data_IF_823048706446
#
_entry.id   IF_823048706446
#
_cell.length_a   1.000
_cell.length_b   1.000
_cell.length_c   1.000
_cell.angle_alpha   90.00
_cell.angle_beta   90.00
_cell.angle_gamma   90.00
#
_symmetry.space_group_name_H-M   'P 1'
#
loop_
_entity.id
_entity.type
_entity.pdbx_description
1 polymer ?
#
# COMPACT_ATOMS: atom_id res chain seq x y z
N UNK A 1 19.65 -16.18 -0.17
CA UNK A 1 19.37 -15.15 -1.59
C UNK A 1 19.22 -13.79 -0.66
N UNK A 2 20.08 -12.56 -0.56
CA UNK A 2 19.45 -11.48 -0.21
C UNK A 2 18.65 -10.91 -1.40
N UNK A 3 17.62 -10.31 -1.08
CA UNK A 3 16.81 -9.64 -1.68
C UNK A 3 16.78 -8.30 -2.04
N UNK A 4 17.91 -7.62 -1.80
CA UNK A 4 18.09 -6.44 -1.46
C UNK A 4 17.30 -4.79 -1.09
N UNK A 5 16.13 -5.86 -0.39
CA UNK A 5 15.71 -4.77 0.54
C UNK A 5 16.26 -4.12 1.84
N UNK A 6 16.04 -2.78 1.76
CA UNK A 6 16.87 -1.85 2.24
C UNK A 6 15.96 -1.44 3.62
N UNK A 7 16.52 -0.87 4.67
CA UNK A 7 15.74 -0.19 5.43
C UNK A 7 16.59 0.15 6.71
N UNK A 8 16.04 1.47 7.57
CA UNK A 8 16.56 1.53 8.59
C UNK A 8 16.14 1.08 10.03
N UNK A 9 16.79 0.70 11.20
CA UNK A 9 16.47 0.54 12.16
C UNK A 9 15.98 1.15 13.70
N UNK A 10 15.80 2.75 13.24
CA UNK A 10 15.91 3.89 13.88
C UNK A 10 14.74 3.59 14.76
N UNK A 11 13.64 2.90 14.03
CA UNK A 11 11.94 3.16 14.30
C UNK A 11 12.02 1.48 14.89
N UNK A 12 12.76 0.84 15.24
CA UNK A 12 12.67 -0.42 15.70
C UNK A 12 12.11 -0.66 17.28
N UNK A 13 12.06 0.45 17.91
CA UNK A 13 12.06 0.89 19.24
C UNK A 13 10.94 1.63 19.12
N UNK A 14 10.25 2.10 18.23
CA UNK A 14 9.14 3.26 18.44
C UNK A 14 7.78 2.75 18.68
N UNK A 15 6.84 3.10 19.32
CA UNK A 15 5.77 2.78 19.36
C UNK A 15 5.00 3.39 18.41
N UNK A 16 3.28 3.08 18.09
CA UNK A 16 2.20 3.62 17.58
C UNK A 16 2.26 5.39 17.61
N UNK A 17 2.69 5.84 18.76
CA UNK A 17 2.59 7.14 19.49
C UNK A 17 3.75 7.50 19.11
N UNK A 18 4.82 7.29 18.62
CA UNK A 18 6.41 8.04 18.00
C UNK A 18 6.24 8.50 16.86
N UNK A 19 5.72 7.61 16.03
CA UNK A 19 4.92 7.64 14.78
C UNK A 19 4.23 9.21 14.58
N UNK A 20 2.80 8.88 15.23
CA UNK A 20 2.32 10.21 15.38
C UNK A 20 2.77 11.74 15.95
N UNK A 21 4.23 11.47 16.95
CA UNK A 21 4.72 12.79 17.36
C UNK A 21 5.55 12.76 16.24
N UNK A 22 6.26 11.87 15.49
CA UNK A 22 7.43 12.45 14.84
C UNK A 22 7.17 12.67 13.43
N UNK A 23 6.66 11.79 12.94
CA UNK A 23 6.56 11.37 11.32
C UNK A 23 5.66 12.20 11.36
N UNK A 24 4.02 11.71 11.42
CA UNK A 24 2.30 11.98 11.02
C UNK A 24 2.10 13.17 12.23
N UNK A 25 3.23 13.95 12.72
CA UNK A 25 2.55 15.25 12.99
C UNK A 25 1.81 16.23 12.01
N UNK A 26 1.66 17.41 12.74
CA UNK A 26 0.95 18.51 12.30
C UNK A 26 2.11 18.99 10.74
N UNK A 27 3.31 19.15 10.89
CA UNK A 27 4.14 19.59 9.91
C UNK A 27 4.56 18.67 8.89
N UNK A 28 3.89 17.53 8.84
CA UNK A 28 3.65 16.46 7.67
C UNK A 28 3.49 16.75 6.36
N UNK A 29 2.65 18.14 6.41
CA UNK A 29 1.85 18.62 5.33
C UNK A 29 2.99 19.44 4.26
N UNK A 30 4.10 19.96 5.53
CA UNK A 30 5.26 21.04 4.75
C UNK A 30 6.16 19.86 4.02
N UNK A 31 6.06 18.51 4.14
CA UNK A 31 6.84 17.54 3.86
C UNK A 31 6.60 16.33 2.85
N UNK A 32 5.01 16.62 2.58
CA UNK A 32 3.72 15.89 1.85
C UNK A 32 3.05 16.39 1.65
N UNK A 33 2.96 17.96 1.11
CA UNK A 33 1.13 18.60 0.83
C UNK A 33 0.59 17.27 0.09
N UNK A 34 1.05 16.97 -0.80
CA UNK A 34 0.19 16.02 -1.91
C UNK A 34 -0.37 14.78 -1.42
N UNK A 35 0.18 14.80 -0.14
CA UNK A 35 -1.12 13.70 0.69
C UNK A 35 -2.31 13.96 0.84
N UNK A 36 -2.65 15.68 1.31
CA UNK A 36 -3.52 15.60 1.22
C UNK A 36 -5.20 15.76 0.37
N UNK A 37 -4.97 16.03 -1.04
CA UNK A 37 -6.21 16.07 -2.07
C UNK A 37 -5.74 15.55 -2.95
N UNK A 38 -4.21 15.95 -3.90
CA UNK A 38 -3.87 16.20 -5.25
C UNK A 38 -3.70 14.46 -5.19
N UNK A 39 -2.61 13.79 -4.46
CA UNK A 39 -2.27 12.35 -4.64
C UNK A 39 -3.72 11.56 -4.22
N UNK A 40 -4.57 11.90 -2.99
CA UNK A 40 -6.19 11.09 -3.02
C UNK A 40 -7.02 11.08 -4.47
N UNK A 41 -6.75 12.14 -4.87
CA UNK A 41 -7.67 12.41 -5.90
C UNK A 41 -7.01 11.67 -7.29
N UNK A 42 -5.80 11.91 -7.52
CA UNK A 42 -5.25 11.10 -9.04
C UNK A 42 -5.02 9.68 -8.66
N UNK A 43 -5.38 9.39 -7.42
CA UNK A 43 -5.12 7.75 -7.35
C UNK A 43 -7.08 7.27 -7.28
N UNK A 44 -8.35 8.19 -6.82
CA UNK A 44 -9.15 7.96 -7.34
C UNK A 44 -10.09 7.61 -8.37
N UNK A 45 -9.00 8.61 -9.56
CA UNK A 45 -9.15 8.54 -10.46
C UNK A 45 -8.60 7.42 -11.21
N UNK A 46 -7.20 7.06 -10.92
CA UNK A 46 -6.54 5.93 -11.71
C UNK A 46 -7.80 4.90 -11.19
N UNK A 47 -8.78 4.57 -10.19
CA UNK A 47 -9.06 3.42 -9.74
C UNK A 47 -10.13 3.39 -10.33
N UNK A 48 -10.72 4.52 -10.87
CA UNK A 48 -12.48 4.77 -11.63
C UNK A 48 -11.80 4.40 -13.48
N UNK A 49 -10.66 4.47 -13.74
CA UNK A 49 -10.13 4.01 -14.74
C UNK A 49 -9.73 2.96 -15.23
N UNK A 50 -9.57 1.79 -13.81
CA UNK A 50 -9.78 0.66 -13.67
C UNK A 50 -11.18 -0.53 -14.58
N UNK A 51 -11.96 0.45 -14.50
CA UNK A 51 -13.58 0.70 -14.96
C UNK A 51 -14.39 -0.68 -14.01
N UNK A 52 -13.81 -1.02 -12.63
CA UNK A 52 -14.37 -2.29 -11.94
C UNK A 52 -15.46 -1.56 -11.64
N UNK A 53 -16.33 -2.89 -11.46
CA UNK A 53 -17.92 -3.65 -11.09
C UNK A 53 -17.90 -2.39 -9.54
N UNK A 54 -19.34 -1.26 -9.45
CA UNK A 54 -19.32 -0.81 -8.48
C UNK A 54 -19.69 -1.56 -7.10
N UNK A 55 -20.18 -2.85 -7.45
CA UNK A 55 -20.73 -3.75 -6.54
C UNK A 55 -19.34 -4.57 -6.04
N UNK A 56 -18.46 -4.54 -6.28
CA UNK A 56 -17.40 -5.16 -5.41
C UNK A 56 -17.17 -4.43 -4.17
N UNK A 57 -17.11 -5.40 -3.01
CA UNK A 57 -16.35 -4.92 -1.65
C UNK A 57 -15.26 -4.73 -1.61
N UNK A 58 -14.49 -3.38 -1.48
CA UNK A 58 -13.26 -2.51 -1.78
C UNK A 58 -12.77 -2.14 -0.03
N UNK A 59 -11.15 -2.12 -0.13
CA UNK A 59 -10.99 -1.93 0.94
C UNK A 59 -9.84 -0.52 0.52
N UNK A 60 -9.74 0.39 1.17
CA UNK A 60 -8.64 1.43 0.92
C UNK A 60 -7.25 0.79 2.50
N UNK A 61 -6.58 0.15 2.11
CA UNK A 61 -5.71 -0.44 3.24
C UNK A 61 -4.99 1.21 3.41
N UNK A 62 -4.55 1.59 4.75
CA UNK A 62 -3.95 3.00 5.27
C UNK A 62 -4.69 4.26 4.06
N UNK A 63 -5.68 4.16 4.71
CA UNK A 63 -6.34 5.26 3.61
C UNK A 63 -6.21 6.80 4.50
N UNK A 64 -5.29 7.05 5.44
CA UNK A 64 -5.16 8.34 5.38
C UNK A 64 -6.44 8.89 6.28
N UNK A 65 -6.50 10.28 5.73
CA UNK A 65 -7.90 11.19 5.92
C UNK A 65 -8.64 11.06 5.37
N UNK A 66 -8.60 9.72 4.12
CA UNK A 66 -9.71 9.42 3.86
C UNK A 66 -10.42 10.04 2.52
N UNK A 67 -9.85 10.94 2.25
CA UNK A 67 -9.75 11.64 0.88
C UNK A 67 -10.28 11.09 -0.57
N UNK A 68 -9.55 9.97 -0.85
CA UNK A 68 -9.86 9.18 -1.36
C UNK A 68 -11.31 8.66 -1.23
N UNK A 69 -11.13 7.45 0.10
CA UNK A 69 -12.48 7.07 0.43
C UNK A 69 -13.47 7.65 -0.10
N UNK A 70 -13.78 9.09 -0.03
CA UNK A 70 -15.11 9.91 0.07
C UNK A 70 -15.20 9.78 -1.80
N UNK A 71 -14.16 10.52 -2.14
CA UNK A 71 -14.19 10.40 -3.85
C UNK A 71 -14.72 9.30 -4.40
N UNK A 72 -14.46 8.13 -4.10
CA UNK A 72 -15.24 6.75 -4.46
C UNK A 72 -16.36 6.34 -4.23
N UNK A 73 -16.85 6.74 -3.01
CA UNK A 73 -18.04 6.63 -2.31
C UNK A 73 -18.84 7.61 -3.44
N UNK A 74 -18.45 8.56 -3.47
CA UNK A 74 -19.26 9.51 -4.40
C UNK A 74 -19.63 9.14 -5.92
N UNK A 75 -18.59 8.23 -5.99
CA UNK A 75 -18.54 7.59 -7.67
C UNK A 75 -19.62 6.10 -7.82
N UNK A 76 -19.91 6.09 -6.50
CA UNK A 76 -21.03 4.46 -6.52
C UNK A 76 -20.26 3.50 -5.96
N UNK A 77 -19.05 3.49 -5.57
CA UNK A 77 -17.80 2.42 -5.31
C UNK A 77 -18.55 1.84 -3.58
N UNK A 78 -18.17 0.88 -3.29
CA UNK A 78 -18.37 0.42 -2.16
C UNK A 78 -17.16 0.17 -1.19
N UNK A 79 -16.75 1.11 -0.57
CA UNK A 79 -15.25 1.11 0.01
C UNK A 79 -15.14 1.31 0.94
N UNK A 80 -14.63 0.64 2.12
CA UNK A 80 -14.54 0.97 3.65
C UNK A 80 -13.03 1.13 3.52
N UNK A 81 -12.36 2.10 4.99
CA UNK A 81 -10.89 2.53 5.01
C UNK A 81 -11.05 2.21 6.21
N UNK A 82 -9.56 1.72 6.30
CA UNK A 82 -8.63 1.26 7.01
C UNK A 82 -7.49 1.96 7.64
N UNK A 83 -6.77 2.69 8.71
CA UNK A 83 -5.72 3.18 8.81
C UNK A 83 -5.27 3.29 10.11
N UNK A 84 -3.95 2.69 10.35
CA UNK A 84 -3.72 2.47 12.26
C UNK A 84 -3.30 3.45 12.64
N UNK A 85 -3.27 4.31 11.72
CA UNK A 85 -3.09 5.94 12.69
C UNK A 85 -3.52 6.53 12.52
N UNK A 86 -4.82 6.69 11.80
CA UNK A 86 -5.56 7.61 11.92
C UNK A 86 -7.06 7.09 13.20
N UNK A 87 -7.23 7.91 13.80
CA UNK A 87 -8.51 7.84 14.93
C UNK A 87 -9.92 7.51 14.53
N UNK A 88 -10.24 7.95 12.74
CA UNK A 88 -11.55 7.68 12.53
C UNK A 88 -11.62 6.54 11.88
N UNK A 89 -10.46 6.01 11.03
CA UNK A 89 -10.31 4.64 10.33
C UNK A 89 -9.36 3.42 11.16
N UNK A 90 -9.23 3.47 12.68
CA UNK A 90 -8.67 2.62 13.09
C UNK A 90 -8.94 1.54 13.57
N UNK A 91 -10.48 1.27 13.25
CA UNK A 91 -11.32 0.12 13.48
C UNK A 91 -10.65 -1.33 12.40
N UNK A 92 -10.31 -1.93 12.73
CA UNK A 92 -10.07 -2.95 12.04
C UNK A 92 -10.94 -4.05 11.48
N UNK A 93 -11.05 -3.57 10.18
CA UNK A 93 -12.44 -4.79 9.37
C UNK A 93 -12.59 -6.19 10.23
N UNK A 94 -13.61 -6.59 9.97
CA UNK A 94 -14.02 -8.03 10.31
C UNK A 94 -14.48 -8.67 8.96
N UNK A 95 -14.57 -8.21 7.84
CA UNK A 95 -14.92 -8.47 6.73
C UNK A 95 -13.96 -8.77 5.55
N UNK A 96 -13.92 -9.77 4.49
CA UNK A 96 -13.14 -10.13 3.25
C UNK A 96 -13.32 -9.28 2.47
N UNK A 97 -12.30 -8.83 1.51
CA UNK A 97 -12.42 -8.14 0.46
C UNK A 97 -12.77 -8.56 -1.18
N UNK A 98 -12.94 -7.50 -2.23
CA UNK A 98 -12.76 -8.62 -3.06
C UNK A 98 -11.79 -7.21 -3.96
N UNK A 99 -11.78 -5.91 -3.74
CA UNK A 99 -10.53 -5.49 -3.86
C UNK A 99 -9.75 -4.99 -3.04
N UNK A 100 -8.78 -4.92 -2.76
CA UNK A 100 -7.76 -4.26 -1.75
C UNK A 100 -7.03 -2.76 -2.61
N UNK A 101 -6.86 -1.83 -2.44
CA UNK A 101 -6.37 -0.47 -2.83
C UNK A 101 -5.33 -0.09 -1.41
N UNK A 102 -3.82 -0.20 -1.59
CA UNK A 102 -2.81 0.40 -0.87
C UNK A 102 -1.93 1.40 -1.05
N UNK A 103 -2.43 2.56 -1.10
CA UNK A 103 -0.79 3.70 -2.19
C UNK A 103 -0.26 4.44 -0.46
N UNK A 104 1.08 4.40 -1.44
CA UNK A 104 2.45 4.45 0.10
C UNK A 104 2.00 4.38 1.49
N UNK A 105 2.13 3.15 1.75
CA UNK A 105 1.67 2.13 3.27
C UNK A 105 3.13 1.36 3.38
N UNK A 106 3.19 0.55 2.22
CA UNK A 106 3.94 -0.70 2.55
C UNK A 106 5.62 -0.39 2.52
N UNK A 107 5.91 1.36 2.20
CA UNK A 107 7.28 1.91 2.31
C UNK A 107 7.00 2.30 4.00
N UNK A 108 6.19 2.74 4.82
CA UNK A 108 5.71 3.22 5.55
C UNK A 108 6.09 2.53 7.25
N UNK A 109 6.31 1.17 6.72
CA UNK A 109 6.08 0.46 8.08
C UNK A 109 7.51 -0.30 8.84
N UNK A 110 7.99 -0.28 9.73
CA UNK A 110 8.60 -1.24 10.26
C UNK A 110 8.67 -2.38 10.35
N UNK A 111 7.24 -2.77 9.77
CA UNK A 111 6.81 -4.48 10.61
C UNK A 111 6.35 -4.57 8.76
N UNK A 112 7.18 -4.88 8.00
CA UNK A 112 6.90 -5.00 6.76
C UNK A 112 6.36 -6.52 6.67
N UNK A 113 6.73 -7.56 7.02
CA UNK A 113 5.93 -8.73 6.95
C UNK A 113 4.94 -8.80 7.64
N UNK A 114 4.60 -8.14 8.91
CA UNK A 114 2.78 -8.25 9.70
C UNK A 114 2.14 -7.35 8.78
N UNK A 115 2.58 -6.45 8.04
CA UNK A 115 1.50 -5.29 7.29
C UNK A 115 0.94 -5.96 5.77
N UNK A 116 1.92 -6.27 5.43
CA UNK A 116 1.44 -7.04 4.22
C UNK A 116 0.54 -8.17 4.76
N UNK A 117 0.84 -9.17 5.57
CA UNK A 117 -0.14 -9.99 5.91
C UNK A 117 -1.14 -9.59 6.66
N UNK A 118 -1.52 -8.96 7.19
CA UNK A 118 -2.80 -8.31 7.41
C UNK A 118 -3.49 -7.94 6.33
N UNK A 119 -2.65 -6.95 5.56
CA UNK A 119 -3.85 -6.36 4.01
C UNK A 119 -4.40 -7.98 3.49
N UNK A 120 -3.24 -8.54 3.12
CA UNK A 120 -3.18 -9.79 2.33
C UNK A 120 -4.46 -10.60 3.41
N UNK A 121 -4.37 -10.51 4.25
CA UNK A 121 -5.53 -11.64 5.47
C UNK A 121 -6.77 -10.84 5.18
N UNK A 122 -6.85 -9.64 4.62
CA UNK A 122 -8.59 -9.15 4.58
C UNK A 122 -8.92 -9.50 3.19
N UNK A 123 -8.23 -10.33 1.95
CA UNK A 123 -8.43 -10.36 0.72
C UNK A 123 -9.70 -11.82 0.71
N UNK A 124 -10.25 -11.53 -0.18
CA UNK A 124 -11.13 -12.93 -0.52
C UNK A 124 -10.30 -14.25 -1.48
N UNK A 125 -10.61 -14.97 -1.46
CA UNK A 125 -10.18 -16.19 -2.32
C UNK A 125 -9.75 -16.02 -3.62
N UNK A 126 -10.98 -15.18 -3.97
CA UNK A 126 -10.36 -15.05 -5.59
C UNK A 126 -10.65 -13.46 -5.81
N UNK A 127 -10.10 -12.67 -4.57
CA UNK A 127 -9.65 -11.01 -4.92
C UNK A 127 -8.54 -10.88 -5.20
N UNK A 128 -8.30 -9.55 -5.41
CA UNK A 128 -7.13 -8.44 -5.80
C UNK A 128 -6.88 -7.77 -4.59
N UNK A 129 -5.81 -7.54 -4.29
CA UNK A 129 -5.05 -6.47 -3.98
C UNK A 129 -4.06 -5.78 -5.10
N UNK A 130 -4.45 -4.36 -5.21
CA UNK A 130 -3.29 -3.39 -5.73
C UNK A 130 -2.58 -2.58 -4.44
N UNK A 131 -1.72 -2.07 -4.50
CA UNK A 131 -0.88 -1.92 -4.00
C UNK A 131 0.47 -0.89 -4.67
N UNK A 132 1.25 0.70 -4.20
CA UNK A 132 2.12 1.22 -4.50
C UNK A 132 2.92 0.90 -3.77
N UNK A 133 4.40 1.09 -3.80
CA UNK A 133 5.68 1.42 -3.52
C UNK A 133 6.63 1.52 -4.37
N UNK A 134 7.45 2.64 -4.29
CA UNK A 134 8.42 2.33 -5.39
C UNK A 134 9.54 1.14 -5.23
N UNK A 135 9.91 0.78 -6.37
CA UNK A 135 10.72 -0.04 -5.91
C UNK A 135 12.45 0.27 -6.55
N UNK A 136 13.19 -0.39 -5.69
CA UNK A 136 14.91 0.45 -5.43
C UNK A 136 15.10 0.26 -6.95
N UNK A 137 15.72 1.15 -7.41
CA UNK A 137 16.77 1.51 -8.31
C UNK A 137 17.76 0.59 -8.37
N UNK A 138 17.92 0.27 -10.09
CA UNK A 138 18.90 -1.07 -9.93
C UNK A 138 20.68 -0.21 -10.03
N UNK A 139 20.57 1.60 -10.01
CA UNK A 139 21.93 1.97 -9.81
C UNK A 139 21.78 2.70 -8.12
N UNK A 140 21.08 2.11 -7.05
CA UNK A 140 20.97 2.64 -6.10
C UNK A 140 22.41 2.61 -5.37
N UNK A 141 23.33 1.56 -5.72
CA UNK A 141 25.04 1.90 -5.55
C UNK A 141 25.39 3.36 -5.69
N UNK A 142 25.17 3.75 -6.68
CA UNK A 142 25.79 4.54 -7.55
C UNK A 142 25.25 6.02 -6.84
N UNK A 143 23.69 5.94 -6.48
CA UNK A 143 23.19 7.45 -5.90
C UNK A 143 22.50 7.18 -4.42
N UNK A 144 23.00 6.18 -3.54
CA UNK A 144 23.31 6.28 -2.37
C UNK A 144 22.02 6.62 -1.38
N UNK A 145 22.26 7.11 -0.55
CA UNK A 145 21.29 7.76 0.25
C UNK A 145 20.43 9.46 -0.33
N UNK A 146 20.94 9.72 -1.64
CA UNK A 146 20.58 10.81 -2.12
C UNK A 146 19.31 10.54 -2.75
N UNK A 147 19.02 9.21 -2.90
CA UNK A 147 18.09 9.06 -3.65
C UNK A 147 16.45 9.30 -3.00
N UNK A 148 15.43 10.32 -3.39
CA UNK A 148 15.09 11.34 -2.77
C UNK A 148 13.52 10.46 -2.28
N UNK A 149 13.57 8.80 -2.80
CA UNK A 149 12.79 7.94 -1.86
C UNK A 149 13.10 7.37 -0.62
N UNK A 150 14.56 7.73 -0.33
CA UNK A 150 14.95 7.50 0.85
C UNK A 150 14.85 8.70 1.39
N UNK A 151 13.84 8.40 2.22
CA UNK A 151 13.08 9.67 3.32
C UNK A 151 12.63 9.25 4.30
N UNK A 152 13.48 9.13 5.65
CA UNK A 152 12.70 8.15 7.34
C UNK A 152 12.03 9.86 7.51
N UNK A 153 12.09 11.56 7.45
CA UNK A 153 11.33 11.91 7.85
C UNK A 153 9.74 12.13 7.29
N UNK A 154 9.69 11.44 6.05
CA UNK A 154 8.16 11.24 5.67
C UNK A 154 7.97 9.87 5.82
N UNK A 155 8.76 8.70 6.27
CA UNK A 155 8.44 7.69 7.21
C UNK A 155 8.42 6.66 5.96
N UNK A 156 9.34 7.01 5.19
CA UNK A 156 9.84 5.58 3.89
C UNK A 156 10.58 5.01 5.15
N UNK A 157 10.57 3.88 5.72
CA UNK A 157 11.21 3.06 6.32
C UNK A 157 11.97 1.67 5.39
N UNK A 158 11.04 1.22 4.66
CA UNK A 158 10.89 -0.41 4.24
C UNK A 158 10.88 0.66 2.63
N UNK A 159 12.31 -0.10 1.84
CA UNK A 159 12.45 -0.26 0.49
C UNK A 159 12.87 -1.27 0.24
N UNK A 160 11.48 -1.55 -0.73
CA UNK A 160 11.59 -2.48 -1.36
C UNK A 160 12.33 -2.85 -3.35
N UNK A 161 12.63 -4.22 -2.96
CA UNK A 161 12.78 -4.61 -4.25
C UNK A 161 11.73 -5.31 -5.16
N UNK A 162 11.30 -5.79 -6.30
CA UNK A 162 10.41 -6.62 -6.91
C UNK A 162 10.37 -7.85 -6.18
N UNK A 163 11.93 -8.53 -5.84
CA UNK A 163 12.00 -9.97 -5.33
C UNK A 163 11.84 -9.58 -3.89
N UNK A 164 12.41 -8.76 -3.06
CA UNK A 164 11.61 -8.65 -1.44
C UNK A 164 10.02 -8.88 -1.92
N UNK A 165 9.09 -7.82 -2.45
CA UNK A 165 7.83 -7.69 -2.22
C UNK A 165 7.00 -9.49 -2.69
N UNK A 166 8.19 -10.30 -3.71
CA UNK A 166 7.74 -11.34 -4.37
C UNK A 166 7.74 -12.66 -2.97
N UNK A 167 8.94 -12.66 -2.26
CA UNK A 167 8.89 -13.09 -1.09
C UNK A 167 8.12 -12.93 0.15
N UNK A 168 7.86 -11.61 0.48
CA UNK A 168 7.13 -11.40 1.44
C UNK A 168 5.70 -12.05 1.16
N UNK A 169 5.05 -11.49 -0.30
CA UNK A 169 3.81 -12.09 -0.46
C UNK A 169 3.69 -13.54 -0.96
N UNK A 170 4.84 -14.32 -1.11
CA UNK A 170 4.82 -15.85 -0.89
C UNK A 170 4.98 -16.64 0.48
N UNK A 171 5.67 -15.55 1.52
CA UNK A 171 5.85 -15.96 3.05
C UNK A 171 4.26 -15.76 3.69
N UNK A 172 2.93 -14.78 3.02
CA UNK A 172 1.94 -15.09 3.55
C UNK A 172 1.03 -15.91 3.08
N UNK A 173 1.05 -16.33 1.70
CA UNK A 173 0.73 -17.51 1.12
C UNK A 173 1.29 -17.81 0.15
N UNK A 174 1.99 -19.71 0.16
CA UNK A 174 2.49 -19.71 -1.44
C UNK A 174 1.75 -19.84 -2.72
N UNK A 175 0.45 -19.86 -2.54
CA UNK A 175 -0.43 -19.37 -3.68
C UNK A 175 -0.41 -18.72 -4.33
N UNK A 176 -0.47 -17.03 -3.26
CA UNK A 176 -0.12 -15.91 -4.16
C UNK A 176 0.49 -15.54 -5.09
N UNK A 177 0.67 -15.20 -6.16
CA UNK A 177 1.06 -14.58 -7.07
C UNK A 177 1.89 -13.14 -6.67
N UNK A 178 2.55 -12.68 -7.30
CA UNK A 178 2.90 -10.65 -7.18
C UNK A 178 3.54 -10.14 -8.61
N UNK A 179 2.86 -9.60 -8.77
CA UNK A 179 3.11 -8.58 -10.45
C UNK A 179 3.16 -6.84 -10.11
N UNK A 180 4.55 -6.56 -10.70
CA UNK A 180 4.87 -5.71 -11.02
C UNK A 180 4.49 -5.13 -11.87
N UNK A 181 3.42 -3.96 -12.03
CA UNK A 181 3.03 -3.03 -13.61
C UNK A 181 3.89 -1.85 -13.98
N UNK A 182 4.88 -1.76 -13.23
CA UNK A 182 5.61 -0.34 -12.83
C UNK A 182 6.57 -0.65 -12.34
N UNK A 183 7.60 0.59 -11.95
CA UNK A 183 8.26 1.12 -10.72
C UNK A 183 7.43 1.13 -9.65
N UNK A 184 5.87 1.41 -9.71
CA UNK A 184 5.51 1.99 -8.45
C UNK A 184 4.40 1.56 -7.95
N UNK A 185 3.85 0.55 -8.91
CA UNK A 185 2.48 0.17 -9.02
C UNK A 185 2.56 -1.37 -9.07
N UNK A 186 1.69 -2.30 -8.23
CA UNK A 186 2.06 -3.69 -7.28
C UNK A 186 0.89 -4.73 -7.88
N UNK A 187 0.69 -5.89 -7.75
CA UNK A 187 -0.59 -6.78 -7.36
C UNK A 187 0.17 -7.27 -6.76
N UNK A 188 -1.28 -8.30 -5.58
CA UNK A 188 -1.19 -9.58 -5.46
C UNK A 188 -2.84 -10.27 -5.67
N UNK A 189 -2.64 -11.35 -5.87
CA UNK A 189 -3.55 -12.61 -6.30
C UNK A 189 -3.73 -13.97 -5.87
N UNK A 190 -4.62 -14.39 -5.63
CA UNK A 190 -4.19 -15.99 -5.99
C UNK A 190 -4.37 -16.78 -7.15
N UNK A 191 -3.04 -17.55 -7.51
CA UNK A 191 -2.72 -18.20 -8.46
C UNK A 191 -3.53 -19.18 -8.72
N UNK A 192 -4.43 -19.96 -7.81
CA UNK A 192 -5.41 -20.99 -8.01
C UNK A 192 -6.70 -20.25 -8.36
N UNK A 193 -6.98 -19.28 -7.58
CA UNK A 193 -8.61 -18.56 -7.86
C UNK A 193 -8.38 -17.04 -8.62
N UNK A 194 -7.97 -16.92 -9.46
CA UNK A 194 -7.86 -15.85 -10.17
C UNK A 194 -8.85 -15.17 -9.76
N UNK A 195 -9.22 -13.45 -9.81
CA UNK A 195 -10.09 -12.60 -9.91
C UNK A 195 -11.04 -12.79 -11.22
N UNK A 196 -12.28 -12.37 -11.13
CA UNK A 196 -12.53 -12.60 -12.55
C UNK A 196 -12.45 -11.50 -12.81
N UNK A 197 -11.97 -10.34 -12.57
CA UNK A 197 -12.21 -8.79 -12.92
C UNK A 197 -10.30 -8.76 -13.40
N UNK A 198 -9.65 -9.58 -13.52
CA UNK A 198 -8.02 -9.59 -13.86
C UNK A 198 -7.66 -9.10 -15.11
N UNK A 199 -8.63 -8.90 -16.18
CA UNK A 199 -8.89 -8.59 -16.77
C UNK A 199 -7.70 -7.10 -17.95
N UNK A 200 -8.18 -5.71 -16.44
CA UNK A 200 -6.95 -4.33 -16.98
C UNK A 200 -6.16 -5.17 -16.61
N UNK A 201 -5.05 -5.85 -16.27
CA UNK A 201 -3.80 -5.93 -15.75
C UNK A 201 -3.13 -6.85 -17.47
N UNK A 202 -3.67 -7.03 -18.62
CA UNK A 202 -3.32 -6.92 -19.92
C UNK A 202 -3.98 -6.19 -20.60
N UNK A 203 -4.30 -5.12 -20.63
CA UNK A 203 -4.70 -3.64 -21.50
C UNK A 203 -3.48 -2.89 -21.26
#
# INVERSE_FOLDING_TARGET
>A
MQCGFIFTTVCDSWREQDFSELIYNKEYIDYDPDYVLERPKANASFIRNLHLSVNLEMLDFGCGNGAMLHLLRQSGYKVDGYDSFDTKYKSKPNKKYDFIMSFEVIEHTHMPFQTHQEMLGLLRSNGLALFSTLLLPSNIQDIGINWWYIAPRNGHISIHTAQSLSILTKRVNADYAFLSLNQGLHLVYNSKTPPPFLEFVYC
#
